data_IF_797926956986
#
_entry.id   IF_797926956986
#
_cell.length_a   1.000
_cell.length_b   1.000
_cell.length_c   1.000
_cell.angle_alpha   90.00
_cell.angle_beta   90.00
_cell.angle_gamma   90.00
#
_symmetry.space_group_name_H-M   'P 1'
#
loop_
_entity.id
_entity.type
_entity.pdbx_description
1 polymer ?
#
# COMPACT_ATOMS: atom_id res chain seq x y z
N UNK A 1 0.52 -16.13 -30.16
CA UNK A 1 0.92 -15.93 -28.99
C UNK A 1 1.32 -14.23 -29.43
N UNK A 2 0.69 -13.67 -30.34
CA UNK A 2 1.42 -12.13 -31.06
C UNK A 2 0.74 -11.46 -30.26
N UNK A 3 -1.09 -11.56 -30.55
CA UNK A 3 -1.86 -10.72 -30.07
C UNK A 3 -2.20 -10.23 -28.47
N UNK A 4 -1.69 -11.06 -27.52
CA UNK A 4 -1.89 -11.14 -26.37
C UNK A 4 -0.06 -9.85 -25.73
N UNK A 5 0.89 -9.74 -26.51
CA UNK A 5 2.02 -9.03 -26.40
C UNK A 5 1.83 -7.49 -26.95
N UNK A 6 0.91 -7.38 -27.90
CA UNK A 6 0.09 -6.52 -28.52
C UNK A 6 -0.52 -5.83 -27.57
N UNK A 7 -1.51 -6.17 -26.96
CA UNK A 7 -2.66 -5.93 -25.73
C UNK A 7 -1.79 -5.38 -24.60
N UNK A 8 -0.48 -5.94 -24.22
CA UNK A 8 0.22 -5.35 -23.00
C UNK A 8 1.26 -4.35 -23.48
N UNK A 9 1.58 -3.94 -24.63
CA UNK A 9 2.44 -3.05 -24.76
C UNK A 9 1.54 -1.77 -24.95
N UNK A 10 0.43 -1.80 -25.60
CA UNK A 10 -0.87 -1.43 -25.86
C UNK A 10 -1.03 -0.32 -24.43
N UNK A 11 -1.56 -1.67 -23.80
CA UNK A 11 -1.71 -0.79 -22.14
C UNK A 11 -0.40 -0.01 -21.61
N UNK A 12 0.58 -0.33 -21.66
CA UNK A 12 1.59 -0.27 -21.51
C UNK A 12 1.74 1.71 -22.08
N UNK A 13 1.72 1.86 -23.37
CA UNK A 13 1.44 2.69 -23.75
C UNK A 13 0.92 3.61 -23.47
N UNK A 14 -0.37 2.98 -23.03
CA UNK A 14 -1.79 4.30 -22.63
C UNK A 14 -1.89 4.51 -21.26
N UNK A 15 -1.03 3.69 -20.43
CA UNK A 15 -0.93 4.10 -19.12
C UNK A 15 0.59 5.15 -18.97
N UNK A 16 1.59 5.49 -20.17
CA UNK A 16 2.52 6.09 -20.08
C UNK A 16 2.30 7.05 -20.70
N UNK A 17 1.12 7.14 -21.61
CA UNK A 17 0.91 8.48 -22.25
C UNK A 17 -0.53 9.42 -21.46
N UNK A 18 -0.82 8.74 -20.88
CA UNK A 18 -2.57 9.12 -20.53
C UNK A 18 -1.85 9.34 -18.95
N UNK A 19 -1.20 9.73 -18.04
CA UNK A 19 -1.28 10.17 -16.84
C UNK A 19 -2.73 10.22 -16.23
N UNK A 20 -3.21 9.73 -15.26
CA UNK A 20 -4.28 10.04 -14.97
C UNK A 20 -4.09 11.31 -13.56
N UNK A 21 -4.34 12.59 -13.76
CA UNK A 21 -4.53 13.78 -13.37
C UNK A 21 -4.78 13.54 -12.19
N UNK A 22 -5.68 13.12 -11.58
CA UNK A 22 -6.69 12.36 -10.33
C UNK A 22 -5.63 11.52 -9.63
N UNK A 23 -5.35 10.37 -10.01
CA UNK A 23 -4.89 9.30 -9.54
C UNK A 23 -3.43 10.14 -9.13
N UNK A 24 -2.43 11.05 -9.85
CA UNK A 24 -1.39 11.57 -9.43
C UNK A 24 -1.79 12.56 -8.15
N UNK A 25 -2.33 13.68 -8.86
CA UNK A 25 -2.75 14.92 -7.36
C UNK A 25 -2.71 13.82 -5.95
N UNK A 26 -3.82 12.81 -6.19
CA UNK A 26 -4.16 12.38 -4.73
C UNK A 26 -2.88 11.32 -4.43
N UNK A 27 -1.91 10.67 -5.24
CA UNK A 27 -0.84 10.29 -4.81
C UNK A 27 0.28 11.43 -4.07
N UNK A 28 0.23 12.42 -4.95
CA UNK A 28 1.22 13.39 -4.28
C UNK A 28 0.66 13.69 -2.84
N UNK A 29 -0.92 14.05 -2.84
CA UNK A 29 -1.63 14.33 -1.90
C UNK A 29 -1.65 13.54 -0.47
N UNK A 30 -1.27 12.30 -0.90
CA UNK A 30 -0.72 11.33 0.47
C UNK A 30 0.33 11.34 0.82
N UNK A 31 1.72 11.27 -0.48
CA UNK A 31 2.45 11.18 -0.03
C UNK A 31 2.96 12.65 1.16
N UNK A 32 2.36 13.66 0.80
CA UNK A 32 2.52 14.82 1.93
C UNK A 32 2.03 14.95 3.29
N UNK A 33 0.84 14.33 2.93
CA UNK A 33 0.24 13.97 4.09
C UNK A 33 0.60 12.89 5.39
N UNK A 34 1.37 11.86 4.23
CA UNK A 34 2.35 10.68 5.38
C UNK A 34 3.42 11.42 6.09
N UNK A 35 3.87 12.13 4.83
CA UNK A 35 5.39 12.57 5.39
C UNK A 35 4.76 13.96 6.82
N UNK A 36 3.43 14.31 6.79
CA UNK A 36 3.40 15.32 7.72
C UNK A 36 2.32 14.40 9.11
N UNK A 37 1.86 13.36 9.11
CA UNK A 37 1.27 12.96 9.95
C UNK A 37 2.32 12.12 10.81
N UNK A 38 3.58 11.11 10.13
CA UNK A 38 4.16 10.75 10.48
C UNK A 38 6.00 11.04 11.54
N UNK A 39 5.72 12.64 11.30
CA UNK A 39 6.75 13.83 11.20
C UNK A 39 6.68 14.08 13.24
N UNK A 40 6.03 13.40 13.74
CA UNK A 40 5.49 14.12 15.13
C UNK A 40 6.09 12.78 16.37
N UNK A 41 6.23 11.75 15.55
CA UNK A 41 6.64 10.94 16.58
C UNK A 41 8.17 10.38 16.94
N UNK A 42 8.81 10.17 18.28
CA UNK A 42 10.06 10.05 18.54
C UNK A 42 10.70 8.70 18.56
N UNK A 43 10.45 7.67 17.80
CA UNK A 43 10.91 6.58 17.42
C UNK A 43 11.30 6.49 15.90
N UNK A 44 12.34 7.01 15.24
CA UNK A 44 12.31 6.82 14.17
C UNK A 44 12.79 5.50 13.73
N UNK A 45 13.66 4.38 14.05
CA UNK A 45 13.78 3.58 13.51
C UNK A 45 12.60 2.20 13.24
N UNK A 46 11.56 2.46 14.05
CA UNK A 46 10.23 1.85 14.27
C UNK A 46 9.67 2.34 13.36
N UNK A 47 9.92 3.69 12.87
CA UNK A 47 8.22 4.51 11.85
C UNK A 47 9.19 4.30 10.63
N UNK A 48 9.98 4.36 10.12
CA UNK A 48 10.82 4.02 8.56
C UNK A 48 10.48 2.35 8.63
N UNK A 49 10.03 1.74 9.44
CA UNK A 49 9.76 0.26 8.86
C UNK A 49 7.85 0.47 8.62
N UNK A 50 7.13 0.86 9.09
CA UNK A 50 6.19 1.11 8.97
C UNK A 50 6.18 1.92 7.14
N UNK A 51 6.63 3.24 7.50
CA UNK A 51 6.80 3.59 6.10
C UNK A 51 7.10 3.18 4.88
N UNK A 52 8.19 2.13 5.25
CA UNK A 52 8.94 1.23 4.10
C UNK A 52 7.26 0.25 3.75
N UNK A 53 6.69 -0.26 4.46
CA UNK A 53 5.60 -1.20 4.27
C UNK A 53 5.24 -0.46 3.09
N UNK A 54 4.62 0.90 3.46
CA UNK A 54 3.55 1.92 2.74
C UNK A 54 4.02 2.29 1.13
N UNK A 55 5.43 2.63 1.46
CA UNK A 55 6.10 3.03 0.34
C UNK A 55 6.07 1.48 -0.79
N UNK A 56 6.32 -0.15 -0.29
CA UNK A 56 6.59 -0.95 -1.16
C UNK A 56 5.06 -1.05 -1.70
N UNK A 57 3.77 -1.07 -1.24
CA UNK A 57 2.59 -0.91 -1.83
C UNK A 57 2.24 -0.12 -2.98
N UNK A 58 2.79 1.37 -2.97
CA UNK A 58 2.84 2.14 -3.63
C UNK A 58 2.37 1.68 -5.04
N UNK A 59 3.50 1.13 -5.89
CA UNK A 59 3.43 0.52 -7.41
C UNK A 59 1.47 -0.35 -7.44
N UNK A 60 1.16 -0.56 -6.03
CA UNK A 60 0.25 -1.74 -6.22
C UNK A 60 -1.12 -0.51 -5.85
N UNK A 61 -1.16 0.47 -5.71
CA UNK A 61 -1.86 1.29 -5.46
C UNK A 61 -3.46 1.73 -6.55
N UNK A 62 -3.08 1.45 -7.17
CA UNK A 62 -3.91 1.03 -8.47
C UNK A 62 -4.93 0.26 -8.65
N UNK A 63 -4.95 -0.88 -7.58
CA UNK A 63 -5.78 -2.32 -7.37
C UNK A 63 -7.01 -1.93 -5.64
N UNK A 64 -6.28 -0.72 -5.28
CA UNK A 64 -6.86 -0.02 -4.14
C UNK A 64 -8.21 1.07 -4.17
N UNK A 65 -9.06 0.89 -3.40
CA UNK A 65 -9.86 2.50 -3.71
C UNK A 65 -9.30 3.14 -2.73
N UNK A 66 -9.81 4.42 -2.70
CA UNK A 66 -9.59 5.77 -2.18
C UNK A 66 -9.61 5.65 -0.23
N UNK A 67 -10.71 4.57 -0.13
CA UNK A 67 -10.86 3.94 1.00
C UNK A 67 -10.35 3.36 2.06
N UNK A 68 -9.69 1.99 0.56
CA UNK A 68 -8.99 0.92 0.96
C UNK A 68 -7.47 1.81 1.22
N UNK A 69 -6.80 2.85 0.61
CA UNK A 69 -5.60 3.39 0.72
C UNK A 69 -5.55 4.46 2.07
N UNK A 70 -6.71 4.88 2.57
CA UNK A 70 -7.46 5.41 3.67
C UNK A 70 -6.82 4.51 4.98
N UNK A 71 -7.61 3.80 5.26
CA UNK A 71 -7.30 2.51 5.42
C UNK A 71 -5.62 2.32 5.65
N UNK A 72 -5.01 1.76 4.77
CA UNK A 72 -3.87 0.79 4.49
C UNK A 72 -2.86 2.63 5.18
N UNK A 73 -2.79 3.71 4.96
CA UNK A 73 -2.33 4.55 5.67
C UNK A 73 -2.70 4.61 7.61
N UNK A 74 -3.53 4.08 7.72
CA UNK A 74 -3.81 3.97 9.38
C UNK A 74 -3.70 2.90 9.82
N UNK A 75 -3.22 1.23 9.05
CA UNK A 75 -2.45 0.23 9.47
C UNK A 75 -1.07 0.80 9.77
N UNK A 76 -0.43 0.95 8.65
CA UNK A 76 0.81 1.74 8.10
C UNK A 76 1.51 2.26 9.22
N UNK A 77 0.33 3.35 10.26
CA UNK A 77 1.19 4.44 10.75
C UNK A 77 1.91 4.13 11.64
N UNK A 78 2.02 3.06 12.42
CA UNK A 78 3.11 2.31 13.44
C UNK A 78 3.42 0.98 13.22
N UNK A 79 4.55 0.83 14.02
CA UNK A 79 4.54 -1.25 14.12
C UNK A 79 3.40 -1.56 14.24
N UNK A 80 3.07 -0.84 15.78
CA UNK A 80 1.40 -1.61 16.50
C UNK A 80 0.78 -2.16 16.25
N UNK A 81 0.41 -0.92 15.25
CA UNK A 81 -0.82 -0.99 14.58
C UNK A 81 -0.66 -1.79 13.09
N UNK A 82 0.39 -1.86 12.06
CA UNK A 82 1.25 -3.09 11.31
C UNK A 82 1.33 -4.59 11.82
N UNK A 83 1.39 -4.46 13.18
CA UNK A 83 1.41 -5.66 13.94
C UNK A 83 -0.02 -6.28 14.19
N UNK A 84 -0.75 -5.70 14.44
CA UNK A 84 -2.38 -5.71 15.23
C UNK A 84 -3.12 -6.50 13.65
N UNK A 85 -3.12 -5.67 12.65
CA UNK A 85 -3.18 -5.84 11.51
C UNK A 85 -2.57 -7.47 11.17
N UNK A 86 -1.01 -7.55 11.07
CA UNK A 86 -0.61 -8.55 10.78
C UNK A 86 -1.14 -9.98 11.41
N UNK A 87 -1.30 -9.83 13.09
CA UNK A 87 -1.92 -11.02 13.37
C UNK A 87 -3.29 -11.54 13.36
N UNK A 88 -4.11 -10.25 13.26
CA UNK A 88 -5.71 -10.48 13.26
C UNK A 88 -6.08 -10.85 11.65
N UNK A 89 -5.11 -10.31 10.69
CA UNK A 89 -5.81 -10.67 9.57
C UNK A 89 -4.99 -11.46 8.56
N UNK A 90 -3.62 -11.38 8.94
CA UNK A 90 -2.57 -12.22 7.76
C UNK A 90 -1.97 -13.30 9.03
N UNK A 91 -1.94 -13.77 9.60
CA UNK A 91 -1.75 -15.41 10.75
C UNK A 91 -2.62 -15.96 10.59
N UNK A 92 -4.14 -15.03 11.24
CA UNK A 92 -5.01 -15.79 11.33
C UNK A 92 -5.69 -16.13 9.91
N UNK A 93 -5.67 -15.41 9.06
CA UNK A 93 -6.29 -15.63 7.65
C UNK A 93 -7.41 -15.42 7.71
N UNK A 94 -8.13 -14.13 8.09
CA UNK A 94 -8.91 -13.79 8.53
C UNK A 94 -9.54 -12.80 7.38
N UNK A 95 -10.71 -12.28 7.00
CA UNK A 95 -11.27 -11.56 6.28
C UNK A 95 -11.21 -9.96 7.07
N UNK A 96 -10.36 -8.81 6.42
CA UNK A 96 -10.61 -7.91 6.94
C UNK A 96 -11.93 -7.09 6.15
N UNK A 97 -12.69 -6.43 6.69
CA UNK A 97 -13.98 -5.89 5.85
C UNK A 97 -13.68 -4.59 5.48
N UNK A 98 -12.80 -4.05 5.75
CA UNK A 98 -12.25 -2.73 5.12
C UNK A 98 -11.23 -2.81 3.89
N UNK A 99 -10.61 -4.31 3.31
CA UNK A 99 -10.02 -4.29 2.25
C UNK A 99 -10.50 -5.84 1.56
N UNK A 100 -10.37 -5.26 0.28
CA UNK A 100 -10.85 -6.31 -0.82
C UNK A 100 -9.73 -7.15 -0.86
N UNK A 101 -9.93 -8.71 -0.56
CA UNK A 101 -9.30 -9.77 -0.67
C UNK A 101 -7.66 -10.17 -1.36
N UNK A 102 -8.15 -9.38 -2.27
CA UNK A 102 -7.05 -9.41 -3.23
C UNK A 102 -6.11 -8.35 -2.56
N UNK A 103 -6.36 -7.07 -2.25
CA UNK A 103 -5.21 -6.25 -1.70
C UNK A 103 -4.86 -6.36 -0.37
N UNK A 104 -5.90 -7.15 0.54
CA UNK A 104 -5.39 -7.73 1.82
C UNK A 104 -4.12 -8.50 1.71
N UNK A 105 -4.46 -9.65 0.37
CA UNK A 105 -3.18 -10.51 0.15
C UNK A 105 -1.76 -9.87 -0.17
N UNK A 106 -2.20 -8.23 -0.86
CA UNK A 106 -0.76 -7.65 -1.26
C UNK A 106 0.45 -7.08 0.40
N UNK A 107 -1.10 -6.55 1.02
CA UNK A 107 -0.81 -6.08 2.08
C UNK A 107 0.27 -7.17 3.11
N UNK A 108 -0.67 -8.86 2.99
CA UNK A 108 0.08 -9.36 4.03
C UNK A 108 1.33 -9.64 3.20
N UNK A 109 1.65 -9.96 1.93
CA UNK A 109 2.90 -10.31 1.43
C UNK A 109 3.97 -9.24 1.67
N UNK A 110 3.46 -7.79 1.31
CA UNK A 110 4.18 -7.10 1.89
C UNK A 110 5.05 -7.40 3.94
N UNK A 111 3.74 -6.97 4.48
CA UNK A 111 4.22 -7.56 5.93
C UNK A 111 5.13 -8.24 6.13
N UNK A 112 4.68 -9.55 5.44
CA UNK A 112 5.30 -10.87 5.77
C UNK A 112 7.30 -10.72 5.39
N UNK A 113 7.48 -9.92 4.58
CA UNK A 113 9.64 -9.88 3.84
C UNK A 113 9.62 -8.77 5.43
N UNK A 114 8.96 -8.31 6.10
CA UNK A 114 8.96 -7.24 7.57
C UNK A 114 8.96 -7.95 8.29
N UNK A 115 8.40 -9.21 9.40
CA UNK A 115 7.63 -9.45 9.98
C UNK A 115 8.87 -9.52 11.30
N UNK A 116 10.09 -10.10 10.85
CA UNK A 116 11.55 -10.43 11.79
C UNK A 116 11.49 -8.93 12.64
N UNK A 117 11.01 -7.68 12.03
CA UNK A 117 11.24 -6.39 12.35
C UNK A 117 9.83 -5.98 13.37
N UNK A 118 8.61 -6.52 13.01
CA UNK A 118 7.28 -6.54 13.81
C UNK A 118 7.47 -6.79 15.54
#
# INVERSE_FOLDING_TARGET
>A
MKNLLILIVAGALFLHFYPQPKLEAWYQEQKAYVMQAFSKGTDTKVRLKAEKIYEDLQPQFYSFSPDELTYLQQITANRDAVKAFYEDYCQNRQDNPRLHPSNQTKVCKTVYNYEGLL
#
